data_IF_358531818086
#
_entry.id   IF_358531818086
#
_cell.length_a   1.000
_cell.length_b   1.000
_cell.length_c   1.000
_cell.angle_alpha   90.00
_cell.angle_beta   90.00
_cell.angle_gamma   90.00
#
_symmetry.space_group_name_H-M   'P 1'
#
loop_
_entity.id
_entity.type
_entity.pdbx_description
1 polymer ?
#
# COMPACT_ATOMS: atom_id res chain seq x y z
N UNK A 1 -18.48 3.17 14.91
CA UNK A 1 -18.31 3.96 13.64
C UNK A 1 -19.44 4.06 12.00
N UNK A 2 -20.78 4.35 12.80
CA UNK A 2 -21.78 4.10 11.56
C UNK A 2 -21.59 5.39 10.51
N UNK A 3 -20.80 6.73 10.64
CA UNK A 3 -20.74 8.05 9.74
C UNK A 3 -19.68 7.55 8.79
N UNK A 4 -18.85 7.18 8.74
CA UNK A 4 -17.47 6.80 7.57
C UNK A 4 -18.22 5.29 6.76
N UNK A 5 -18.85 4.11 7.02
CA UNK A 5 -19.26 3.13 6.76
C UNK A 5 -19.79 3.66 4.94
N UNK A 6 -20.51 4.73 5.57
CA UNK A 6 -21.00 4.92 3.39
C UNK A 6 -20.26 6.07 3.06
N UNK A 7 -19.10 6.24 3.25
CA UNK A 7 -17.94 7.16 2.69
C UNK A 7 -16.94 6.76 1.91
N UNK A 8 -16.88 7.21 0.77
CA UNK A 8 -15.50 6.59 -0.13
C UNK A 8 -14.85 6.93 0.33
N UNK A 9 -13.80 5.58 0.91
CA UNK A 9 -12.67 5.88 1.88
C UNK A 9 -11.62 5.55 0.55
N UNK A 10 -10.32 6.18 0.83
CA UNK A 10 -9.12 6.30 0.00
C UNK A 10 -8.44 6.44 1.35
N UNK A 11 -7.35 4.70 1.01
CA UNK A 11 -6.36 4.26 2.17
C UNK A 11 -4.88 4.78 1.13
N UNK A 12 -4.04 5.46 1.97
CA UNK A 12 -2.57 5.76 0.72
C UNK A 12 -1.39 5.72 2.02
N UNK A 13 -0.70 4.48 2.10
CA UNK A 13 0.20 4.54 3.02
C UNK A 13 1.81 3.78 2.03
N UNK A 14 2.63 3.74 3.04
CA UNK A 14 4.07 3.09 2.47
C UNK A 14 3.52 2.23 1.85
N UNK A 15 5.08 1.37 1.06
CA UNK A 15 4.74 0.20 0.27
C UNK A 15 5.97 -0.31 1.08
N UNK A 16 5.15 -1.44 2.12
CA UNK A 16 6.29 -2.13 2.98
C UNK A 16 5.11 -3.18 3.60
N UNK A 17 5.93 -3.85 4.10
CA UNK A 17 5.10 -5.13 4.76
C UNK A 17 3.63 -4.34 5.98
N UNK A 18 4.23 -3.37 6.74
CA UNK A 18 3.14 -2.51 7.71
C UNK A 18 2.46 -1.97 6.96
N UNK A 19 2.40 -1.65 5.83
CA UNK A 19 1.52 -0.58 5.07
C UNK A 19 0.40 -1.38 4.77
N UNK A 20 0.79 -2.49 4.07
CA UNK A 20 -0.12 -3.35 3.74
C UNK A 20 -1.07 -4.44 4.51
N UNK A 21 -0.52 -4.30 6.37
CA UNK A 21 -1.00 -4.84 7.40
C UNK A 21 -2.02 -3.72 8.01
N UNK A 22 -1.46 -2.34 7.50
CA UNK A 22 -2.57 -1.51 8.02
C UNK A 22 -3.91 -1.20 6.87
N UNK A 23 -3.33 -1.38 5.60
CA UNK A 23 -4.48 -1.49 4.61
C UNK A 23 -5.50 -2.42 4.70
N UNK A 24 -5.30 -3.90 5.01
CA UNK A 24 -5.64 -4.88 5.76
C UNK A 24 -7.12 -4.67 7.22
N UNK A 25 -6.46 -4.00 7.63
CA UNK A 25 -7.02 -3.55 8.95
C UNK A 25 -8.29 -2.96 9.01
N UNK A 26 -7.65 -1.51 7.73
CA UNK A 26 -8.25 -0.43 7.41
C UNK A 26 -9.88 -1.42 6.37
N UNK A 27 -9.71 -2.43 5.36
CA UNK A 27 -10.42 -3.35 4.91
C UNK A 27 -11.30 -3.63 5.55
N UNK A 28 -10.85 -4.44 6.56
CA UNK A 28 -11.60 -5.58 7.20
C UNK A 28 -12.65 -4.61 8.79
N UNK A 29 -12.29 -3.14 8.52
CA UNK A 29 -13.58 -2.40 9.43
C UNK A 29 -14.28 -1.54 8.23
N UNK A 30 -13.83 -1.53 6.39
CA UNK A 30 -14.45 -0.45 5.67
C UNK A 30 -14.27 -1.37 4.57
N UNK A 31 -15.48 -2.18 4.43
CA UNK A 31 -15.10 -3.27 3.13
C UNK A 31 -15.08 -2.60 1.82
N UNK A 32 -15.52 -1.04 1.60
CA UNK A 32 -15.47 -0.45 0.40
C UNK A 32 -14.24 0.45 0.44
N UNK A 33 -13.18 0.50 1.32
CA UNK A 33 -11.82 1.45 1.32
C UNK A 33 -11.24 0.84 0.16
N UNK A 34 -10.73 1.91 -0.47
CA UNK A 34 -9.73 1.78 -1.79
C UNK A 34 -8.56 2.11 -1.44
N UNK A 35 -7.06 1.33 -2.13
CA UNK A 35 -6.07 1.29 -1.68
C UNK A 35 -5.31 2.71 -3.09
N UNK A 36 -4.72 4.11 -2.59
CA UNK A 36 -4.29 4.82 -4.06
C UNK A 36 -2.51 4.35 -4.21
N UNK A 37 -1.83 4.28 -5.12
CA UNK A 37 -0.70 4.57 -4.49
C UNK A 37 0.33 3.95 -4.41
N UNK A 38 -0.32 2.04 -3.69
CA UNK A 38 -0.12 1.31 -3.46
C UNK A 38 0.16 0.04 -4.16
N UNK A 39 0.62 -0.06 -5.36
CA UNK A 39 0.67 -0.63 -6.07
C UNK A 39 2.21 -0.96 -7.18
N UNK A 40 2.31 -2.31 -7.56
CA UNK A 40 3.70 -2.79 -8.05
C UNK A 40 4.29 -1.66 -9.12
N UNK A 41 3.24 -0.84 -10.13
CA UNK A 41 3.81 -0.05 -10.87
C UNK A 41 4.83 1.40 -10.29
N UNK A 42 3.62 1.69 -9.27
CA UNK A 42 4.15 2.64 -8.18
C UNK A 42 5.52 2.47 -7.34
N UNK A 43 5.67 1.16 -6.65
CA UNK A 43 6.78 0.79 -6.50
C UNK A 43 8.30 0.56 -7.26
N UNK A 44 7.58 0.30 -8.13
CA UNK A 44 8.93 -0.22 -9.38
C UNK A 44 9.33 1.67 -9.87
N UNK A 45 8.53 2.79 -10.16
CA UNK A 45 8.82 3.86 -10.81
C UNK A 45 9.76 4.16 -9.75
N UNK A 46 9.89 4.35 -8.85
CA UNK A 46 10.36 4.76 -7.70
C UNK A 46 11.72 3.80 -7.15
N UNK A 47 12.03 3.05 -8.04
CA UNK A 47 13.05 1.88 -7.29
C UNK A 47 14.63 2.78 -6.73
N UNK A 48 15.22 4.23 -7.14
CA UNK A 48 16.03 4.98 -6.61
C UNK A 48 15.64 5.57 -5.03
N UNK A 49 14.37 5.23 -4.91
CA UNK A 49 13.63 5.75 -3.65
C UNK A 49 13.33 4.80 -2.71
N UNK A 50 14.11 3.67 -3.10
CA UNK A 50 13.63 2.32 -1.87
C UNK A 50 14.65 2.85 -0.47
N UNK A 51 14.48 2.29 0.81
CA UNK A 51 14.98 1.73 1.46
C UNK A 51 14.71 0.76 2.39
N UNK A 52 15.22 0.25 3.00
CA UNK A 52 15.57 -0.97 4.19
C UNK A 52 13.87 -0.55 5.04
N UNK A 53 13.05 -1.25 4.83
CA UNK A 53 12.04 -1.56 6.42
C UNK A 53 12.88 -2.52 7.45
N UNK A 54 13.16 -1.21 8.64
CA UNK A 54 14.17 -2.09 9.71
C UNK A 54 13.14 -3.23 10.24
N UNK A 55 12.05 -3.47 10.10
CA UNK A 55 11.50 -4.45 11.29
C UNK A 55 10.00 -5.15 10.30
N UNK A 56 10.19 -5.98 8.86
CA UNK A 56 8.88 -6.41 8.35
C UNK A 56 8.08 -7.81 9.14
N UNK A 57 7.48 -7.57 8.90
CA UNK A 57 5.90 -8.43 9.15
C UNK A 57 5.74 -9.71 8.31
N UNK A 58 5.54 -10.65 8.53
CA UNK A 58 4.80 -11.63 7.72
C UNK A 58 3.27 -12.01 8.34
N UNK A 59 2.57 -11.28 8.52
CA UNK A 59 1.18 -11.85 8.69
C UNK A 59 0.31 -12.19 7.24
N UNK A 60 -0.56 -12.86 7.92
CA UNK A 60 -1.38 -13.11 6.73
C UNK A 60 -2.50 -12.25 6.57
N UNK A 61 -2.71 -11.72 5.66
CA UNK A 61 -3.62 -10.34 5.25
C UNK A 61 -4.54 -10.84 4.29
N UNK A 62 -5.83 -11.05 4.96
CA UNK A 62 -7.23 -11.80 3.87
C UNK A 62 -7.52 -10.46 3.14
N UNK A 63 -7.73 -9.42 3.87
CA UNK A 63 -8.55 -8.29 3.40
C UNK A 63 -7.77 -7.30 2.02
N UNK A 64 -6.41 -7.68 1.11
CA UNK A 64 -5.72 -7.67 0.51
C UNK A 64 -6.07 -7.86 -1.25
N UNK A 65 -6.46 -7.13 -1.95
CA UNK A 65 -6.79 -7.50 -3.45
C UNK A 65 -5.85 -8.35 -4.13
N UNK A 66 -6.06 -9.07 -4.92
CA UNK A 66 -4.76 -9.82 -5.97
C UNK A 66 -3.62 -9.39 -5.87
N UNK A 67 -3.48 -8.30 -6.49
CA UNK A 67 -2.47 -7.31 -7.05
C UNK A 67 -1.85 -7.31 -5.65
N UNK A 68 -2.46 -6.72 -4.95
CA UNK A 68 -1.82 -6.31 -3.43
C UNK A 68 -1.12 -7.38 -2.30
N UNK A 69 -2.00 -8.53 -2.69
CA UNK A 69 -1.63 -9.64 -1.87
C UNK A 69 -0.23 -10.36 -2.74
N UNK A 70 -0.15 -10.54 -4.30
CA UNK A 70 1.04 -10.18 -4.93
C UNK A 70 2.21 -9.40 -4.10
N UNK A 71 1.78 -8.13 -4.51
CA UNK A 71 3.12 -7.25 -4.12
C UNK A 71 3.58 -7.28 -2.60
N UNK A 72 2.64 -7.60 -1.80
CA UNK A 72 2.92 -7.86 -0.21
C UNK A 72 3.71 -9.59 -0.02
N UNK A 73 3.51 -10.82 -1.14
CA UNK A 73 4.22 -11.80 -1.00
C UNK A 73 5.93 -11.34 -1.30
N UNK A 74 5.79 -10.32 -2.61
CA UNK A 74 7.05 -10.28 -2.91
C UNK A 74 7.74 -9.67 -2.34
N UNK A 75 7.42 -8.67 -1.22
CA UNK A 75 8.04 -7.96 -0.11
C UNK A 75 8.60 -8.47 1.25
N UNK A 76 7.74 -9.67 1.25
CA UNK A 76 7.83 -10.56 2.33
C UNK A 76 8.67 -11.84 1.75
N UNK A 77 8.65 -12.24 0.56
CA UNK A 77 10.00 -13.39 0.35
C UNK A 77 11.06 -12.58 0.02
N UNK A 78 11.30 -11.39 -0.32
CA UNK A 78 12.64 -10.57 -0.27
C UNK A 78 12.94 -10.68 -1.94
N UNK A 79 11.54 -11.24 -3.08
CA UNK A 79 11.93 -10.87 -4.91
C UNK A 79 12.36 -9.86 -4.95
N UNK A 80 11.85 -8.47 -4.20
CA UNK A 80 12.00 -7.40 -5.21
C UNK A 80 14.04 -6.57 -4.47
N UNK A 81 14.55 -7.25 -2.97
CA UNK A 81 14.83 -6.99 -2.94
C UNK A 81 15.01 -7.07 -1.24
N UNK A 82 16.04 -6.97 -0.10
CA UNK A 82 15.96 -7.19 1.67
C UNK A 82 15.11 -6.48 2.09
N UNK A 83 13.72 -6.35 2.41
CA UNK A 83 13.09 -5.32 3.15
C UNK A 83 12.74 -4.23 2.12
N UNK A 84 12.74 -4.49 1.59
CA UNK A 84 11.98 -3.32 0.90
C UNK A 84 11.19 -2.52 1.19
N UNK A 85 11.05 -1.32 1.32
CA UNK A 85 10.15 0.16 1.88
C UNK A 85 10.62 1.40 0.87
N UNK A 86 9.25 1.83 -0.25
CA UNK A 86 8.87 2.92 -0.40
C UNK A 86 7.58 3.20 0.68
N UNK A 87 8.72 4.75 1.15
CA UNK A 87 7.75 5.81 1.70
C UNK A 87 6.73 6.46 1.19
N UNK A 88 5.42 6.55 1.55
CA UNK A 88 4.43 8.02 0.96
C UNK A 88 5.04 8.90 -0.14
N UNK A 89 6.00 9.60 1.66
CA UNK A 89 6.55 11.05 1.19
C UNK A 89 7.37 10.69 0.03
N UNK A 90 8.19 9.94 -0.35
CA UNK A 90 8.84 10.23 -1.40
C UNK A 90 8.35 9.64 -3.24
N UNK A 91 6.93 9.41 -3.16
CA UNK A 91 6.60 9.13 -4.35
C UNK A 91 6.30 10.51 -4.61
N UNK A 92 6.34 10.85 -6.01
CA UNK A 92 6.67 12.25 -6.42
C UNK A 92 5.16 12.76 -6.81
N UNK A 93 5.46 14.42 -6.14
CA UNK A 93 4.06 15.19 -6.25
C UNK A 93 3.13 14.77 -7.60
N UNK A 94 3.83 14.70 -8.99
CA UNK A 94 3.11 14.51 -10.26
C UNK A 94 1.92 13.04 -9.96
N UNK A 95 2.75 12.34 -9.22
CA UNK A 95 1.87 10.77 -9.22
C UNK A 95 0.65 10.59 -8.61
N UNK A 96 0.75 11.77 -7.37
CA UNK A 96 -0.01 11.92 -6.30
C UNK A 96 -1.04 12.82 -7.02
N UNK A 97 -0.74 14.06 -7.53
CA UNK A 97 -1.81 14.79 -8.56
C UNK A 97 -2.56 13.17 -9.43
N UNK A 98 -2.12 12.78 -10.49
CA UNK A 98 -3.07 11.90 -11.09
C UNK A 98 -3.48 10.89 -10.15
N UNK A 99 -3.34 10.35 -9.01
CA UNK A 99 -3.83 9.49 -8.12
C UNK A 99 -5.08 10.26 -7.89
N UNK A 100 -5.08 11.04 -7.31
CA UNK A 100 -6.13 11.98 -6.68
C UNK A 100 -7.27 12.30 -7.63
N UNK A 101 -7.38 12.43 -8.92
CA UNK A 101 -8.01 12.96 -9.95
C UNK A 101 -8.77 11.95 -9.97
N UNK A 102 -8.38 10.31 -10.10
CA UNK A 102 -9.17 9.02 -10.43
C UNK A 102 -9.84 8.73 -9.42
N UNK A 103 -9.34 8.96 -8.05
CA UNK A 103 -10.23 9.09 -6.51
C UNK A 103 -11.67 9.30 -6.83
N UNK A 104 -11.78 10.60 -7.51
CA UNK A 104 -12.90 11.72 -7.58
C UNK A 104 -14.05 10.83 -7.97
#
# INVERSE_FOLDING_TARGET
MKWLAHKDLVYWGDIDTHGFAILNSVRRSFGGARSMLMDRATLLAHEEQWVGEPNPTNEHLEALLPDEASLYTDLVEGVLGSSVRLEQERISYAAVLDATRQCR
#
